data_IF_965576068047
#
_entry.id   IF_965576068047
#
_cell.length_a   1.000
_cell.length_b   1.000
_cell.length_c   1.000
_cell.angle_alpha   90.00
_cell.angle_beta   90.00
_cell.angle_gamma   90.00
#
_symmetry.space_group_name_H-M   'P 1'
#
loop_
_entity.id
_entity.type
_entity.pdbx_description
1 polymer ?
#
# COMPACT_ATOMS: atom_id res chain seq x y z
N UNK A 1 9.11 -16.16 -31.64
CA UNK A 1 9.56 -16.94 -30.51
C UNK A 1 10.11 -16.51 -29.14
N UNK A 2 8.71 -16.96 -28.31
CA UNK A 2 8.62 -16.06 -27.01
C UNK A 2 10.13 -16.48 -26.25
N UNK A 3 11.71 -15.35 -26.60
CA UNK A 3 12.98 -15.53 -25.81
C UNK A 3 12.36 -16.44 -24.07
N UNK A 4 13.50 -17.22 -23.94
CA UNK A 4 13.66 -17.59 -22.66
C UNK A 4 14.72 -17.19 -22.19
N UNK A 5 14.79 -16.04 -20.76
CA UNK A 5 15.71 -15.81 -20.24
C UNK A 5 16.28 -16.96 -19.08
N UNK A 6 17.33 -17.69 -19.16
CA UNK A 6 17.72 -18.50 -17.98
C UNK A 6 18.71 -18.22 -16.87
N UNK A 7 17.86 -18.25 -15.54
CA UNK A 7 18.57 -17.54 -14.65
C UNK A 7 20.36 -18.15 -14.32
N UNK A 8 21.04 -17.20 -13.94
CA UNK A 8 22.93 -18.03 -13.84
C UNK A 8 22.81 -18.95 -12.52
N UNK A 9 21.74 -18.80 -11.59
CA UNK A 9 22.00 -19.34 -10.33
C UNK A 9 20.93 -20.53 -10.06
N UNK A 10 20.07 -20.57 -10.66
CA UNK A 10 19.14 -21.38 -10.95
C UNK A 10 18.66 -22.52 -11.87
N UNK A 11 19.38 -21.79 -13.26
CA UNK A 11 19.04 -22.89 -14.55
C UNK A 11 17.77 -22.70 -15.19
N UNK A 12 16.51 -21.98 -14.29
CA UNK A 12 15.48 -22.39 -14.55
C UNK A 12 14.91 -21.42 -15.86
N UNK A 13 13.88 -21.42 -16.64
CA UNK A 13 13.82 -20.34 -17.44
C UNK A 13 12.45 -19.54 -17.16
N UNK A 14 12.78 -18.25 -17.90
CA UNK A 14 12.53 -16.91 -17.25
C UNK A 14 11.71 -15.94 -18.19
N UNK A 15 9.99 -15.65 -17.81
CA UNK A 15 10.20 -14.87 -18.83
C UNK A 15 11.12 -13.65 -19.62
N UNK A 16 10.47 -13.12 -20.89
CA UNK A 16 11.82 -11.86 -21.61
C UNK A 16 11.84 -10.84 -20.58
N UNK A 17 10.97 -10.21 -20.11
CA UNK A 17 11.02 -8.96 -19.09
C UNK A 17 11.10 -8.87 -17.55
N UNK A 18 11.63 -10.32 -17.13
CA UNK A 18 12.07 -10.55 -15.70
C UNK A 18 13.03 -9.19 -15.39
N UNK A 19 12.75 -8.77 -14.05
CA UNK A 19 14.10 -8.66 -13.06
C UNK A 19 14.71 -8.95 -12.64
N UNK A 20 14.10 -10.22 -12.08
CA UNK A 20 14.69 -10.79 -10.90
C UNK A 20 13.65 -12.48 -11.00
N UNK A 21 14.84 -13.34 -11.00
CA UNK A 21 14.14 -14.93 -10.76
C UNK A 21 13.20 -15.02 -9.91
N UNK A 22 11.74 -15.56 -10.46
CA UNK A 22 10.62 -15.92 -9.76
C UNK A 22 10.33 -16.92 -9.02
N UNK A 23 11.92 -17.75 -9.37
CA UNK A 23 12.19 -19.02 -8.24
C UNK A 23 13.29 -19.20 -7.39
N UNK A 24 14.20 -18.13 -7.52
CA UNK A 24 15.59 -18.04 -6.35
C UNK A 24 15.29 -16.65 -5.82
N UNK A 25 14.83 -15.59 -6.64
CA UNK A 25 15.16 -14.61 -6.62
C UNK A 25 16.52 -13.47 -7.10
N UNK A 26 17.23 -14.63 -7.65
CA UNK A 26 18.37 -13.50 -8.15
C UNK A 26 18.00 -12.24 -8.99
N UNK A 27 18.91 -11.29 -8.81
CA UNK A 27 18.72 -10.44 -10.01
C UNK A 27 19.38 -10.24 -11.39
N UNK A 28 18.40 -10.44 -12.14
CA UNK A 28 18.90 -10.66 -14.01
C UNK A 28 19.85 -9.61 -14.17
N UNK A 29 20.44 -10.18 -14.52
CA UNK A 29 21.92 -8.57 -15.27
C UNK A 29 21.54 -8.51 -16.69
N UNK A 30 21.20 -7.42 -16.78
CA UNK A 30 20.07 -6.99 -17.92
C UNK A 30 18.53 -6.82 -18.10
N UNK A 31 18.11 -6.01 -16.94
CA UNK A 31 16.46 -5.84 -16.95
C UNK A 31 16.25 -4.14 -17.05
N UNK A 32 17.51 -3.80 -17.45
CA UNK A 32 17.83 -2.30 -17.35
C UNK A 32 17.82 -1.49 -18.85
N UNK A 33 16.11 -1.66 -19.08
CA UNK A 33 15.76 -0.39 -19.84
C UNK A 33 14.01 -0.81 -20.06
N UNK A 34 13.85 -0.33 -19.03
CA UNK A 34 12.27 0.32 -19.18
C UNK A 34 12.48 1.75 -20.19
N UNK A 35 12.26 1.55 -21.39
CA UNK A 35 11.50 2.76 -22.09
C UNK A 35 10.91 3.37 -21.44
N UNK A 36 10.42 4.22 -20.41
CA UNK A 36 9.90 5.21 -19.60
C UNK A 36 8.74 5.44 -21.18
N UNK A 37 7.52 4.58 -21.56
CA UNK A 37 7.06 5.33 -21.96
C UNK A 37 5.73 6.32 -21.78
N UNK A 38 5.76 7.85 -21.48
CA UNK A 38 5.12 8.44 -21.05
C UNK A 38 3.85 8.55 -20.88
N UNK A 39 3.33 7.82 -22.32
CA UNK A 39 1.79 8.21 -22.64
C UNK A 39 0.79 7.09 -22.15
N UNK A 40 1.32 6.52 -21.05
CA UNK A 40 0.38 5.95 -19.58
C UNK A 40 0.02 6.53 -18.84
N UNK A 41 0.46 7.91 -18.50
CA UNK A 41 -0.39 8.69 -17.75
C UNK A 41 -1.48 8.61 -18.13
N UNK A 42 -2.90 7.98 -17.22
CA UNK A 42 -4.11 7.61 -17.21
C UNK A 42 -4.74 9.11 -16.50
N UNK A 43 -6.03 9.15 -17.33
CA UNK A 43 -6.36 10.53 -16.53
C UNK A 43 -6.91 10.88 -14.85
N UNK A 44 -6.30 9.91 -14.35
CA UNK A 44 -6.28 10.02 -13.14
C UNK A 44 -5.72 10.23 -12.29
N UNK A 45 -4.33 10.76 -13.22
CA UNK A 45 -3.31 11.78 -12.44
C UNK A 45 -3.72 13.22 -12.27
N UNK A 46 -4.84 13.65 -12.07
CA UNK A 46 -4.79 14.76 -12.07
C UNK A 46 -4.68 15.49 -10.51
N UNK A 47 -3.83 16.47 -10.80
CA UNK A 47 -2.50 17.40 -10.05
C UNK A 47 -3.51 17.28 -8.60
N UNK A 48 -3.03 16.79 -7.56
CA UNK A 48 -3.69 17.01 -6.34
C UNK A 48 -3.54 15.95 -5.56
N UNK A 49 -3.42 16.09 -4.18
CA UNK A 49 -2.69 15.15 -3.13
C UNK A 49 -3.95 13.54 -3.13
N UNK A 50 -3.40 12.46 -3.66
CA UNK A 50 -4.00 11.40 -3.68
C UNK A 50 -4.51 11.09 -2.62
N UNK A 51 -5.89 11.02 -1.98
CA UNK A 51 -6.43 10.95 -1.06
C UNK A 51 -6.17 9.36 -0.59
N UNK A 52 -5.31 8.63 -0.06
CA UNK A 52 -5.49 7.30 0.22
C UNK A 52 -6.41 6.89 1.14
N UNK A 53 -6.79 7.88 2.17
CA UNK A 53 -7.53 7.43 3.28
C UNK A 53 -8.65 7.07 2.85
N UNK A 54 -9.34 7.77 1.81
CA UNK A 54 -10.74 7.31 1.12
C UNK A 54 -10.50 5.74 0.24
N UNK A 55 -9.84 5.19 0.18
CA UNK A 55 -10.02 3.86 -0.62
C UNK A 55 -10.03 2.74 0.15
N UNK A 56 -11.03 2.42 0.52
CA UNK A 56 -11.51 1.39 1.52
C UNK A 56 -11.37 -0.07 0.46
N UNK A 57 -10.36 -0.83 0.55
CA UNK A 57 -11.11 -2.38 -0.07
C UNK A 57 -12.30 -2.88 0.33
N UNK A 58 -12.79 -3.50 -0.25
CA UNK A 58 -13.77 -4.42 0.26
C UNK A 58 -13.71 -5.50 1.16
N UNK A 59 -14.84 -5.41 2.35
CA UNK A 59 -14.58 -6.16 3.67
C UNK A 59 -15.11 -7.62 3.27
N UNK A 60 -15.36 -8.03 2.23
CA UNK A 60 -15.59 -9.27 1.62
C UNK A 60 -14.25 -10.45 1.75
N UNK A 61 -12.74 -9.80 1.89
CA UNK A 61 -11.46 -10.65 2.35
C UNK A 61 -11.42 -11.38 0.67
N UNK A 62 -12.23 -11.33 -0.46
CA UNK A 62 -11.66 -12.29 -1.61
C UNK A 62 -11.94 -11.06 -2.81
N UNK A 63 -12.62 -10.40 -2.56
CA UNK A 63 -12.83 -9.28 -3.44
C UNK A 63 -11.80 -8.37 -3.70
N UNK A 64 -11.24 -8.24 -4.70
CA UNK A 64 -9.90 -6.92 -4.87
C UNK A 64 -10.71 -5.51 -4.85
N UNK A 65 -12.10 -5.71 -5.18
CA UNK A 65 -12.11 -4.00 -5.40
C UNK A 65 -12.54 -3.10 -4.12
N UNK A 66 -12.23 -1.74 -5.00
CA UNK A 66 -12.12 -0.59 -3.87
C UNK A 66 -14.02 -0.25 -3.39
N UNK A 67 -14.49 0.62 -2.09
CA UNK A 67 -15.54 0.87 -2.06
C UNK A 67 -16.08 2.21 -2.57
N UNK A 68 -17.31 2.25 -3.13
CA UNK A 68 -17.62 3.42 -3.93
C UNK A 68 -17.97 4.53 -3.04
N UNK A 69 -18.68 6.11 -3.48
CA UNK A 69 -19.10 6.83 -2.55
C UNK A 69 -20.03 6.56 -2.20
N UNK A 70 -20.96 5.94 -3.01
CA UNK A 70 -22.17 4.95 -2.19
C UNK A 70 -22.39 3.86 -1.30
N UNK A 71 -21.26 3.55 -0.74
CA UNK A 71 -20.98 2.81 0.29
C UNK A 71 -20.71 1.30 -0.10
N UNK A 72 -20.50 1.12 -0.84
CA UNK A 72 -20.72 -0.07 -2.13
C UNK A 72 -19.64 -0.80 -2.84
N UNK A 73 -18.85 -1.87 -2.89
CA UNK A 73 -17.96 -2.23 -3.59
C UNK A 73 -17.80 -2.03 -5.39
N UNK A 74 -17.24 -1.16 -6.12
CA UNK A 74 -17.52 -1.64 -7.98
C UNK A 74 -17.03 -2.34 -8.00
N UNK A 75 -17.03 -3.43 -7.94
CA UNK A 75 -16.64 -4.63 -8.89
C UNK A 75 -17.93 -5.63 -8.36
N UNK A 76 -18.30 -5.95 -6.92
CA UNK A 76 -19.44 -7.27 -6.54
C UNK A 76 -20.46 -6.54 -6.07
N UNK A 77 -20.81 -5.12 -5.96
CA UNK A 77 -21.87 -4.45 -5.32
C UNK A 77 -22.39 -4.94 -4.00
N UNK A 78 -21.93 -5.19 -3.22
CA UNK A 78 -22.31 -6.15 -1.92
C UNK A 78 -21.80 -4.46 -1.04
N UNK A 79 -22.67 -4.22 -0.12
CA UNK A 79 -22.08 -2.98 0.92
C UNK A 79 -21.03 -3.69 1.48
N UNK A 80 -20.04 -2.12 2.04
CA UNK A 80 -19.20 -2.23 3.00
C UNK A 80 -19.87 -2.61 4.45
N UNK A 81 -19.11 -3.51 5.41
CA UNK A 81 -19.13 -4.02 6.38
C UNK A 81 -18.15 -4.34 7.60
N UNK A 82 -17.22 -3.52 6.63
CA UNK A 82 -16.28 -3.23 8.13
C UNK A 82 -16.11 -2.22 9.10
N UNK A 83 -15.25 -2.14 9.98
CA UNK A 83 -15.16 -1.15 11.41
C UNK A 83 -15.74 0.32 11.09
N UNK A 84 -16.30 0.23 11.79
CA UNK A 84 -16.77 2.38 11.65
C UNK A 84 -15.35 3.18 11.55
N UNK A 85 -15.78 4.01 11.22
CA UNK A 85 -14.52 5.15 11.67
C UNK A 85 -13.97 5.75 12.99
N UNK A 86 -12.38 5.92 13.37
CA UNK A 86 -12.36 5.84 14.69
C UNK A 86 -13.11 7.69 14.85
N UNK A 87 -14.60 8.03 15.16
CA UNK A 87 -15.22 8.99 16.15
C UNK A 87 -14.24 9.45 16.46
N UNK A 88 -13.71 10.88 15.95
CA UNK A 88 -12.42 11.77 17.04
C UNK A 88 -12.71 11.66 18.25
N UNK A 89 -11.53 11.29 18.52
CA UNK A 89 -11.36 11.26 20.08
C UNK A 89 -11.04 12.91 20.27
N UNK A 90 -11.74 13.03 21.64
CA UNK A 90 -12.07 14.43 22.18
C UNK A 90 -10.79 14.84 22.54
N UNK A 91 -10.44 16.08 22.12
CA UNK A 91 -8.53 16.64 22.57
C UNK A 91 -8.78 16.68 24.26
N UNK A 92 -7.89 15.93 24.69
CA UNK A 92 -7.43 15.87 25.84
C UNK A 92 -6.98 17.72 26.53
N UNK A 93 -7.93 17.73 27.48
CA UNK A 93 -7.36 18.90 28.07
C UNK A 93 -6.27 18.81 29.42
N UNK A 94 -5.81 19.04 29.60
CA UNK A 94 -4.30 19.01 30.31
C UNK A 94 -5.06 20.08 31.57
N UNK A 95 -5.89 19.00 32.53
CA UNK A 95 -6.07 19.55 33.53
C UNK A 95 -5.26 19.52 34.71
N UNK A 96 -4.17 20.66 35.18
CA UNK A 96 -3.46 21.04 35.82
C UNK A 96 -2.98 20.13 36.97
N UNK A 97 -1.41 19.85 37.15
CA UNK A 97 -0.78 19.01 37.95
C UNK A 97 0.02 20.07 38.76
N UNK A 98 -0.62 19.64 40.14
CA UNK A 98 -0.01 20.89 41.24
C UNK A 98 1.65 20.39 41.46
N UNK A 99 2.71 21.60 41.51
CA UNK A 99 3.64 21.46 41.82
C UNK A 99 4.03 20.13 43.02
N UNK A 100 4.92 19.08 43.15
CA UNK A 100 5.45 18.57 44.43
C UNK A 100 6.52 19.61 45.06
N UNK A 101 6.27 19.47 46.34
CA UNK A 101 7.11 19.66 47.17
C UNK A 101 7.81 19.39 47.47
N UNK A 102 9.70 19.95 47.27
CA UNK A 102 10.93 19.38 47.71
C UNK A 102 11.13 18.64 48.89
N UNK A 103 11.25 17.05 49.07
CA UNK A 103 11.98 16.70 50.14
C UNK A 103 13.20 16.01 49.63
N UNK A 104 14.32 16.82 49.82
CA UNK A 104 15.77 16.13 49.81
C UNK A 104 16.14 14.90 50.64
N UNK A 105 16.25 13.72 50.59
CA UNK A 105 17.15 12.88 51.52
C UNK A 105 18.24 12.35 50.34
N UNK A 106 19.24 12.06 51.35
CA UNK A 106 20.94 11.38 50.82
C UNK A 106 21.16 10.31 51.23
N UNK A 107 21.33 8.86 50.64
CA UNK A 107 22.53 8.30 50.61
C UNK A 107 22.78 7.62 49.58
#
# INVERSE_FOLDING_TARGET
>A
MLGELTCSACNRSLPEKSRYCCWCGEELAGAAEVSEDPELATEDDAEGPIDLASRKLCSDGTCIGVIGPDGRCKECGKPYTGEPEPEDEPEDEPEDEPEPEEVKEEH
#
